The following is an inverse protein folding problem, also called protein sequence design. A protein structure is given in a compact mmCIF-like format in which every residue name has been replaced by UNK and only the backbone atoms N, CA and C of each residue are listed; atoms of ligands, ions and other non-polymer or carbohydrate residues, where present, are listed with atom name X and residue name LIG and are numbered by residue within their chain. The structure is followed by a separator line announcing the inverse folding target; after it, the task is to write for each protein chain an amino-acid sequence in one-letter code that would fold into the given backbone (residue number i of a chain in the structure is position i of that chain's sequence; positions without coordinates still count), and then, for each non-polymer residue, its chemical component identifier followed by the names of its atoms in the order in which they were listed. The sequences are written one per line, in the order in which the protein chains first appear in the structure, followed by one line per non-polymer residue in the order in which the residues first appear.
data_IF_377015854231
#
_entry.id   IF_377015854231
#
_cell.length_a   1.000
_cell.length_b   1.000
_cell.length_c   1.000
_cell.angle_alpha   90.00
_cell.angle_beta   90.00
_cell.angle_gamma   90.00
#
_symmetry.space_group_name_H-M   'P 1'
#
loop_
_entity.id
_entity.type
_entity.pdbx_description
1 polymer ?
#
# COMPACT_ATOMS: atom_id res chain seq x y z
N UNK A 1 -2.32 -12.90 6.45
CA UNK A 1 -2.45 -12.25 5.21
C UNK A 1 -1.80 -11.09 4.74
N UNK A 2 -2.26 -9.89 5.08
CA UNK A 2 -1.58 -8.86 4.64
C UNK A 2 0.00 -8.94 4.15
N UNK A 3 0.51 -9.84 4.64
CA UNK A 3 2.46 -10.23 4.46
C UNK A 3 2.19 -10.62 3.17
N UNK A 4 1.28 -11.91 2.99
CA UNK A 4 1.26 -12.67 1.83
C UNK A 4 0.96 -12.07 0.40
N UNK A 5 -0.17 -10.53 0.78
CA UNK A 5 -0.57 -9.86 -0.46
C UNK A 5 0.91 -8.52 -0.65
N UNK A 6 1.44 -8.81 0.05
CA UNK A 6 2.58 -7.44 0.27
C UNK A 6 1.95 -6.22 0.71
N UNK A 7 1.32 -6.16 1.78
CA UNK A 7 0.70 -4.90 1.98
C UNK A 7 1.36 -4.56 3.42
N UNK A 8 1.87 -3.71 3.28
CA UNK A 8 2.74 -3.33 4.86
C UNK A 8 1.63 -2.86 5.93
N UNK A 9 1.66 -3.70 7.26
CA UNK A 9 1.00 -2.91 8.32
C UNK A 9 1.75 -1.83 8.96
N UNK A 10 1.39 -0.77 9.10
CA UNK A 10 1.49 0.70 9.61
C UNK A 10 2.04 0.29 11.31
N UNK A 11 0.51 -0.34 12.00
CA UNK A 11 0.59 -0.60 13.01
C UNK A 11 -0.99 -1.34 13.19
N UNK A 12 -0.91 -1.67 14.59
CA UNK A 12 -2.45 -1.88 15.21
C UNK A 12 -3.23 -1.04 16.41
N UNK A 13 -4.90 -0.91 15.74
CA UNK A 13 -5.36 -0.04 16.58
C UNK A 13 -6.26 -1.21 17.65
N UNK A 14 -6.59 -1.23 18.82
CA UNK A 14 -7.12 -2.08 19.49
C UNK A 14 -8.40 -1.38 19.64
N UNK A 15 -9.34 -2.02 19.18
CA UNK A 15 -11.10 -1.25 19.06
C UNK A 15 -11.76 -1.99 20.30
N UNK A 16 -12.50 -1.23 20.86
CA UNK A 16 -13.76 -1.48 21.93
C UNK A 16 -12.87 -2.05 23.04
N UNK A 17 -11.65 -1.25 23.53
CA UNK A 17 -10.63 -2.17 24.51
C UNK A 17 -11.40 -1.85 25.70
N UNK A 18 -12.57 -0.63 26.49
CA UNK A 18 -13.13 -0.56 27.53
C UNK A 18 -14.24 0.13 27.94
N UNK A 19 -15.05 -0.31 28.42
CA UNK A 19 -16.22 0.41 28.36
C UNK A 19 -16.32 1.26 30.07
N UNK A 20 -16.49 2.38 29.91
CA UNK A 20 -16.75 3.38 31.09
C UNK A 20 -18.40 3.69 31.39
N UNK A 21 -18.60 3.32 32.43
CA UNK A 21 -19.83 3.22 32.64
C UNK A 21 -20.72 4.70 33.22
N UNK A 22 -21.30 5.00 31.95
CA UNK A 22 -22.11 6.35 32.12
C UNK A 22 -22.71 6.89 33.64
N UNK A 23 -23.39 5.71 34.31
CA UNK A 23 -23.71 6.07 35.74
C UNK A 23 -22.70 6.57 36.77
N UNK A 24 -21.80 5.77 36.97
CA UNK A 24 -20.44 5.54 38.00
C UNK A 24 -19.38 5.59 37.32
N UNK A 25 -19.38 5.95 36.27
CA UNK A 25 -17.91 6.11 35.60
C UNK A 25 -16.78 4.63 35.97
N UNK A 26 -17.17 3.70 36.06
CA UNK A 26 -16.39 2.66 36.64
C UNK A 26 -15.93 1.78 35.01
N UNK A 27 -14.47 1.77 34.68
CA UNK A 27 -14.13 1.01 33.58
C UNK A 27 -14.54 -0.56 33.92
N UNK A 28 -14.72 -1.06 32.64
CA UNK A 28 -14.91 -2.56 32.14
C UNK A 28 -14.84 -3.33 31.08
N UNK A 29 -13.49 -3.67 31.29
CA UNK A 29 -12.84 -5.04 30.04
C UNK A 29 -14.00 -5.49 29.39
N UNK A 30 -14.90 -5.16 29.02
CA UNK A 30 -15.66 -6.04 28.55
C UNK A 30 -15.54 -7.37 27.25
N UNK A 31 -14.57 -7.09 26.64
CA UNK A 31 -13.97 -7.84 25.56
C UNK A 31 -12.46 -8.45 26.06
N UNK A 32 -11.73 -7.90 27.56
CA UNK A 32 -10.19 -8.21 27.51
C UNK A 32 -9.30 -6.63 26.77
N UNK A 33 -8.76 -6.58 27.83
CA UNK A 33 -7.67 -5.46 27.61
C UNK A 33 -6.33 -5.62 27.08
N UNK A 34 -5.92 -4.99 26.32
CA UNK A 34 -4.00 -5.18 26.07
C UNK A 34 -4.05 -6.09 24.83
N UNK A 35 -4.82 -6.68 24.19
CA UNK A 35 -4.68 -7.54 23.00
C UNK A 35 -4.23 -6.60 21.90
N UNK A 36 -4.62 -6.10 21.69
CA UNK A 36 -3.62 -4.99 20.53
C UNK A 36 -2.45 -4.94 20.81
N UNK A 37 -1.76 -4.30 21.91
CA UNK A 37 -0.96 -4.06 22.28
C UNK A 37 0.01 -5.18 22.35
N UNK A 38 -0.16 -6.57 23.15
CA UNK A 38 0.28 -7.82 22.62
C UNK A 38 1.01 -8.07 21.65
N UNK A 39 -0.27 -8.01 20.27
CA UNK A 39 0.01 -8.32 19.55
C UNK A 39 0.80 -7.86 18.36
N UNK A 40 0.82 -5.80 18.78
CA UNK A 40 1.84 -5.61 17.85
C UNK A 40 3.25 -5.87 18.49
N UNK A 41 3.80 -5.85 19.98
CA UNK A 41 4.61 -6.35 20.36
C UNK A 41 5.14 -7.69 19.47
N UNK A 42 4.29 -8.86 19.46
CA UNK A 42 4.80 -10.04 18.79
C UNK A 42 5.08 -9.87 17.80
N UNK A 43 4.20 -9.02 16.76
CA UNK A 43 4.86 -8.61 15.17
C UNK A 43 5.43 -7.96 14.87
N UNK A 44 5.81 -7.27 15.78
CA UNK A 44 7.35 -5.89 15.58
C UNK A 44 6.66 -4.79 14.70
N UNK A 45 5.57 -4.34 15.01
CA UNK A 45 4.90 -3.43 14.02
C UNK A 45 4.02 -2.46 15.44
N UNK A 46 4.04 -0.86 15.05
CA UNK A 46 3.94 0.00 15.56
C UNK A 46 2.34 -0.43 16.04
N UNK A 47 1.95 0.19 17.92
CA UNK A 47 0.29 -0.04 18.41
C UNK A 47 0.28 1.05 18.71
N UNK A 48 -0.73 1.66 17.68
CA UNK A 48 -1.01 3.07 17.45
C UNK A 48 -2.56 3.55 18.51
N UNK A 49 -2.86 2.79 19.21
CA UNK A 49 -3.48 2.59 20.36
C UNK A 49 -4.65 2.44 20.65
N UNK A 50 -5.95 2.66 21.68
CA UNK A 50 -7.01 1.98 22.01
C UNK A 50 -7.91 2.80 21.93
N UNK A 51 -9.20 2.41 21.12
CA UNK A 51 -10.73 2.97 21.35
C UNK A 51 -11.59 2.40 22.31
N UNK A 52 -12.27 2.85 23.15
CA UNK A 52 -13.37 2.59 23.77
C UNK A 52 -14.50 2.24 23.32
N UNK A 53 -14.95 1.52 24.00
CA UNK A 53 -16.78 1.09 23.82
C UNK A 53 -17.38 2.20 24.06
N UNK A 54 -17.88 3.11 23.23
CA UNK A 54 -18.44 3.88 23.36
C UNK A 54 -19.91 4.03 22.19
N UNK A 55 -20.83 4.58 23.02
CA UNK A 55 -22.47 4.13 21.98
C UNK A 55 -22.67 5.42 21.14
N UNK A 56 -22.04 6.52 21.67
CA UNK A 56 -22.07 7.47 20.77
C UNK A 56 -21.07 7.70 19.28
N UNK A 57 -19.97 6.52 19.56
CA UNK A 57 -19.31 6.26 18.22
C UNK A 57 -20.28 6.05 17.17
N UNK A 58 -21.52 4.83 17.48
CA UNK A 58 -22.59 3.72 16.82
C UNK A 58 -23.59 4.64 16.57
N UNK A 59 -24.09 5.58 17.15
CA UNK A 59 -24.88 6.81 16.81
C UNK A 59 -24.60 7.41 15.61
N UNK A 60 -23.03 8.39 15.94
CA UNK A 60 -22.39 9.23 15.21
C UNK A 60 -22.13 8.49 13.56
N UNK A 61 -21.53 7.47 13.83
CA UNK A 61 -21.53 6.58 12.49
C UNK A 61 -22.71 6.42 11.84
N UNK A 62 -24.10 5.81 12.32
CA UNK A 62 -25.23 5.70 11.70
C UNK A 62 -26.07 7.19 11.19
N UNK A 63 -25.41 8.37 11.80
CA UNK A 63 -26.03 9.36 11.43
C UNK A 63 -25.80 9.66 10.78
N UNK A 64 -24.15 9.70 10.16
CA UNK A 64 -23.38 10.33 9.25
C UNK A 64 -22.31 11.52 9.67
N UNK A 65 -22.75 11.57 11.55
CA UNK A 65 -22.29 12.86 11.83
C UNK A 65 -20.52 11.97 13.28
N UNK A 66 -20.32 12.31 12.74
CA UNK A 66 -18.82 11.27 13.37
C UNK A 66 -18.22 12.08 14.48
N UNK A 67 -18.21 11.06 15.52
CA UNK A 67 -17.65 11.42 16.89
C UNK A 67 -16.98 12.47 17.20
N UNK A 68 -15.56 12.63 16.13
CA UNK A 68 -14.86 13.94 16.47
C UNK A 68 -15.19 15.32 15.98
N UNK A 69 -16.26 15.09 15.73
CA UNK A 69 -17.20 16.37 15.05
C UNK A 69 -18.04 17.12 15.78
N UNK A 70 -19.11 15.30 16.57
CA UNK A 70 -20.20 15.97 16.88
C UNK A 70 -19.70 15.98 18.55
N UNK A 71 -18.85 15.48 19.39
CA UNK A 71 -18.64 15.46 20.44
C UNK A 71 -16.35 15.35 20.42
N UNK A 72 -16.15 16.26 20.40
CA UNK A 72 -14.95 16.75 19.88
C UNK A 72 -14.21 16.48 21.50
N UNK A 73 -14.89 16.94 22.57
CA UNK A 73 -13.91 16.49 23.95
C UNK A 73 -14.09 15.30 24.65
N UNK A 74 -14.55 14.45 23.79
CA UNK A 74 -14.83 12.65 24.67
C UNK A 74 -13.88 12.16 24.30
N UNK A 75 -13.73 11.56 25.00
CA UNK A 75 -12.77 10.36 25.42
C UNK A 75 -12.40 9.40 24.12
N UNK A 76 -13.25 9.61 22.98
CA UNK A 76 -13.03 8.51 22.48
C UNK A 76 -12.49 9.45 20.93
N UNK A 77 -13.03 11.20 20.94
CA UNK A 77 -12.92 11.46 19.92
C UNK A 77 -11.15 12.10 20.17
N UNK A 78 -10.89 12.08 21.58
CA UNK A 78 -9.82 12.35 21.63
C UNK A 78 -8.56 10.87 21.48
N UNK A 79 -9.26 10.06 21.37
CA UNK A 79 -8.39 8.55 21.24
C UNK A 79 -8.47 8.38 19.58
N UNK A 80 -9.07 8.86 18.74
CA UNK A 80 -9.52 9.13 17.72
C UNK A 80 -8.09 10.02 16.85
N UNK A 81 -7.89 11.06 17.49
CA UNK A 81 -7.22 12.01 17.03
C UNK A 81 -5.64 11.81 17.48
N UNK A 82 -5.73 11.20 18.52
CA UNK A 82 -3.91 10.38 19.35
C UNK A 82 -4.09 9.46 17.77
N UNK A 83 -4.84 8.80 17.62
CA UNK A 83 -4.26 7.62 16.91
C UNK A 83 -3.86 8.14 15.49
N UNK A 84 -4.89 9.29 14.96
CA UNK A 84 -4.29 9.56 13.38
C UNK A 84 -3.28 10.80 13.59
N UNK A 85 -3.09 11.35 14.55
CA UNK A 85 -1.54 12.00 15.07
C UNK A 85 -0.35 11.08 14.68
N UNK A 86 -0.45 10.22 15.18
CA UNK A 86 0.33 8.41 15.28
C UNK A 86 0.58 7.99 13.96
N UNK A 87 -0.53 7.45 13.13
CA UNK A 87 -0.40 7.01 12.23
C UNK A 87 0.02 8.36 10.75
N UNK A 88 -0.29 9.60 11.15
CA UNK A 88 0.58 10.89 10.92
C UNK A 88 1.94 10.95 11.17
N UNK A 89 2.57 10.48 11.88
CA UNK A 89 3.72 10.75 11.97
C UNK A 89 4.34 9.47 11.21
N UNK A 90 4.11 8.30 11.61
CA UNK A 90 4.62 6.81 10.80
C UNK A 90 4.76 7.09 9.47
N UNK A 91 3.66 7.50 8.77
CA UNK A 91 3.36 8.20 7.31
C UNK A 91 4.68 8.97 6.81
N UNK A 92 4.66 9.77 7.81
CA UNK A 92 5.31 11.19 7.31
C UNK A 92 6.82 11.25 8.27
N UNK A 93 6.99 10.54 8.98
CA UNK A 93 8.24 10.32 9.87
C UNK A 93 9.55 10.21 8.49
N UNK A 94 9.48 9.27 8.09
CA UNK A 94 10.53 9.43 6.98
C UNK A 94 10.08 10.46 5.91
N UNK A 95 10.83 11.32 5.08
CA UNK A 95 10.81 12.18 4.64
C UNK A 95 10.82 11.32 3.18
N UNK A 96 9.93 11.01 2.73
CA UNK A 96 9.36 10.50 2.03
C UNK A 96 8.56 11.66 0.99
N UNK A 97 9.67 12.22 -0.53
CA UNK A 97 8.94 13.50 -1.16
C UNK A 97 7.56 12.76 -1.25
N UNK A 98 6.32 13.71 -1.51
CA UNK A 98 5.59 13.24 -2.06
C UNK A 98 5.61 13.01 -3.81
N UNK A 99 5.62 11.27 -4.18
CA UNK A 99 5.58 11.05 -5.56
C UNK A 99 4.81 11.71 -6.65
N UNK A 100 4.64 12.81 -7.32
CA UNK A 100 3.97 13.10 -8.38
C UNK A 100 2.83 11.76 -8.87
N UNK A 101 1.05 12.25 -8.23
CA UNK A 101 0.42 11.20 -8.96
C UNK A 101 0.67 11.48 -10.62
N UNK A 102 0.62 10.34 -11.50
CA UNK A 102 0.39 10.46 -13.18
C UNK A 102 -0.45 9.12 -13.28
N UNK A 103 -1.30 9.36 -14.45
CA UNK A 103 -1.87 8.78 -15.47
C UNK A 103 -1.08 8.02 -16.88
N UNK A 104 -0.38 6.75 -17.44
CA UNK A 104 0.73 7.06 -18.55
C UNK A 104 -0.44 6.17 -19.53
N UNK A 105 -0.61 6.51 -20.41
CA UNK A 105 -1.07 5.73 -21.43
C UNK A 105 -0.05 5.06 -22.21
N UNK A 106 0.09 3.69 -22.20
CA UNK A 106 1.42 3.07 -22.79
C UNK A 106 1.59 3.25 -24.50
N UNK A 107 0.65 3.91 -24.86
CA UNK A 107 0.90 3.91 -26.71
C UNK A 107 0.74 5.31 -27.03
N UNK A 108 1.20 5.57 -25.95
CA UNK A 108 1.31 7.59 -26.42
C UNK A 108 2.59 7.66 -26.64
N UNK A 109 2.48 8.78 -27.80
CA UNK A 109 3.88 8.63 -28.15
C UNK A 109 4.15 9.99 -27.14
N UNK A 110 3.64 10.07 -26.30
CA UNK A 110 4.18 11.27 -25.38
C UNK A 110 4.78 11.50 -24.16
N UNK A 111 5.84 9.86 -24.17
CA UNK A 111 7.23 10.08 -23.59
C UNK A 111 6.55 8.97 -22.56
N UNK A 112 7.24 8.35 -21.65
CA UNK A 112 6.95 7.85 -20.50
C UNK A 112 7.47 9.28 -19.67
N UNK A 113 6.37 8.93 -18.08
CA UNK A 113 6.40 10.46 -17.20
C UNK A 113 8.35 9.57 -16.86
N UNK A 114 8.55 10.80 -17.14
CA UNK A 114 10.30 11.44 -16.50
C UNK A 114 10.26 11.82 -15.47
N UNK A 115 10.15 11.23 -14.10
CA UNK A 115 10.23 11.55 -13.15
C UNK A 115 12.17 11.32 -12.92
N UNK A 116 12.86 11.57 -13.82
CA UNK A 116 14.20 11.46 -13.83
C UNK A 116 14.54 12.94 -13.00
N UNK A 117 14.76 12.54 -11.88
CA UNK A 117 14.97 13.47 -10.87
C UNK A 117 16.70 13.14 -10.74
N UNK A 118 17.40 14.07 -11.01
CA UNK A 118 19.11 14.09 -10.91
C UNK A 118 19.11 13.04 -9.46
N UNK A 119 18.18 12.91 -8.91
CA UNK A 119 19.19 12.95 -7.54
C UNK A 119 19.03 11.53 -7.14
N UNK A 120 19.36 10.26 -7.94
CA UNK A 120 19.83 9.10 -8.09
C UNK A 120 21.23 8.88 -7.12
N UNK A 121 21.27 8.31 -6.67
CA UNK A 121 22.46 8.35 -5.45
C UNK A 121 22.93 7.16 -4.81
N UNK A 122 24.00 7.08 -4.49
CA UNK A 122 24.21 5.50 -3.51
C UNK A 122 23.88 6.09 -2.70
N UNK A 123 22.96 5.11 -2.04
CA UNK A 123 22.43 5.78 -0.75
C UNK A 123 20.74 5.76 -0.43
N UNK A 124 20.35 6.25 -1.94
CA UNK A 124 19.19 6.37 -1.36
C UNK A 124 18.06 5.11 -1.74
N UNK A 125 16.64 5.47 -1.51
CA UNK A 125 15.52 4.42 -1.05
C UNK A 125 15.98 3.22 -1.91
N UNK A 126 15.82 2.02 -1.87
CA UNK A 126 15.56 1.24 -3.18
C UNK A 126 13.88 0.81 -3.36
N UNK A 127 13.27 1.26 -2.73
CA UNK A 127 11.65 1.40 -2.97
C UNK A 127 11.03 2.63 -3.64
N UNK A 128 11.60 3.85 -3.58
CA UNK A 128 11.25 4.79 -4.31
C UNK A 128 12.10 5.03 -5.81
N UNK A 129 10.44 4.99 -6.64
CA UNK A 129 10.66 5.00 -8.06
C UNK A 129 11.43 6.90 -8.17
N UNK A 130 12.27 6.88 -8.95
CA UNK A 130 12.51 7.72 -9.46
C UNK A 130 11.80 8.36 -11.16
N UNK A 131 11.66 6.93 -11.53
CA UNK A 131 10.71 7.31 -12.98
C UNK A 131 10.33 5.68 -13.62
N UNK A 132 9.94 5.74 -14.86
CA UNK A 132 8.80 5.05 -15.19
C UNK A 132 9.25 5.15 -16.58
N UNK A 133 9.81 3.86 -17.20
CA UNK A 133 10.53 4.34 -19.12
C UNK A 133 9.42 3.00 -20.21
N UNK A 134 9.42 3.00 -20.90
CA UNK A 134 8.99 2.08 -21.90
C UNK A 134 10.26 1.91 -23.03
N UNK A 135 10.64 0.86 -22.52
CA UNK A 135 11.96 0.67 -23.34
C UNK A 135 11.98 0.13 -24.43
N UNK A 136 10.65 -0.74 -24.83
CA UNK A 136 10.26 -1.26 -25.73
C UNK A 136 9.25 -1.54 -25.83
N UNK A 137 8.03 -2.02 -26.99
CA UNK A 137 6.66 -2.45 -26.43
C UNK A 137 6.79 -3.58 -25.61
N UNK A 138 7.21 -4.32 -25.20
CA UNK A 138 7.03 -5.43 -24.05
C UNK A 138 7.98 -5.33 -23.10
N UNK A 139 8.46 -3.69 -22.92
CA UNK A 139 9.66 -4.05 -21.54
C UNK A 139 9.41 -2.79 -20.82
N UNK A 140 8.83 -2.58 -19.76
CA UNK A 140 8.85 -1.54 -19.10
C UNK A 140 9.89 -1.09 -17.76
N UNK A 141 10.77 -0.13 -17.27
CA UNK A 141 11.93 -0.40 -16.81
C UNK A 141 11.27 0.95 -15.61
N UNK A 142 12.35 0.69 -14.63
CA UNK A 142 11.59 1.44 -13.52
C UNK A 142 12.64 1.88 -13.07
N UNK A 143 13.66 3.01 -12.73
CA UNK A 143 14.51 4.02 -12.00
C UNK A 143 14.29 4.07 -10.61
N UNK A 144 15.27 3.78 -9.75
CA UNK A 144 14.92 3.73 -8.00
C UNK A 144 15.78 4.92 -7.69
N UNK A 145 15.55 5.31 -6.88
CA UNK A 145 16.32 6.52 -5.70
C UNK A 145 17.64 6.04 -5.88
N UNK A 146 18.37 4.65 -5.34
CA UNK A 146 19.36 4.48 -5.34
C UNK A 146 20.07 3.90 -6.59
N UNK A 147 19.53 4.24 -8.04
CA UNK A 147 20.31 3.71 -8.86
C UNK A 147 20.11 3.09 -9.53
N UNK A 148 19.67 2.11 -9.00
CA UNK A 148 19.39 1.12 -9.79
C UNK A 148 18.10 0.70 -10.90
N UNK A 149 18.66 0.44 -11.86
CA UNK A 149 17.38 -0.16 -12.87
C UNK A 149 16.85 -1.58 -13.01
N UNK A 150 15.37 -1.93 -12.70
CA UNK A 150 15.16 -2.79 -12.89
C UNK A 150 13.91 -2.52 -14.51
N UNK A 151 14.02 -3.48 -14.78
CA UNK A 151 13.45 -4.22 -16.11
C UNK A 151 12.44 -5.35 -16.15
N UNK A 152 11.12 -5.20 -16.20
CA UNK A 152 10.34 -6.14 -16.88
C UNK A 152 9.15 -6.53 -18.02
N UNK A 153 9.86 -7.82 -18.60
CA UNK A 153 8.52 -8.15 -19.53
C UNK A 153 7.39 -7.86 -18.75
N UNK A 154 6.61 -6.98 -19.99
CA UNK A 154 4.73 -7.28 -19.54
C UNK A 154 4.19 -8.03 -19.10
N UNK A 155 4.15 -9.06 -19.91
CA UNK A 155 3.84 -10.16 -20.11
C UNK A 155 4.18 -10.79 -18.18
N UNK A 156 5.36 -11.01 -18.16
CA UNK A 156 5.64 -11.52 -16.80
C UNK A 156 5.24 -10.70 -15.55
N UNK A 157 4.67 -9.17 -15.87
CA UNK A 157 4.49 -8.46 -14.83
C UNK A 157 3.16 -9.00 -14.60
N UNK A 158 2.23 -8.77 -15.64
CA UNK A 158 0.61 -8.97 -15.76
C UNK A 158 0.32 -10.78 -15.17
N UNK A 159 1.65 -11.16 -15.01
CA UNK A 159 1.37 -13.07 -14.45
C UNK A 159 2.12 -12.90 -13.44
N UNK A 160 2.63 -11.90 -13.00
CA UNK A 160 3.16 -11.52 -11.12
C UNK A 160 1.72 -10.81 -10.28
N UNK A 161 0.36 -10.37 -11.06
CA UNK A 161 -0.71 -9.62 -10.48
C UNK A 161 -0.63 -10.73 -9.52
N UNK A 162 -0.87 -9.45 -8.20
CA UNK A 162 -1.37 -10.10 -6.89
C UNK A 162 -2.95 -10.06 -6.44
N UNK A 163 -3.79 -9.57 -7.23
CA UNK A 163 -5.01 -9.41 -6.68
C UNK A 163 -5.89 -10.59 -6.33
N UNK A 164 -6.66 -10.33 -5.87
CA UNK A 164 -7.66 -11.86 -5.25
C UNK A 164 -8.40 -12.79 -6.72
N UNK A 165 -8.37 -11.52 -7.43
CA UNK A 165 -8.77 -12.81 -8.77
C UNK A 165 -7.68 -13.55 -9.44
N UNK A 166 -6.41 -13.21 -9.34
CA UNK A 166 -5.29 -13.67 -9.67
C UNK A 166 -4.55 -14.57 -8.79
N UNK A 167 -4.99 -14.58 -7.40
CA UNK A 167 -4.37 -15.15 -6.45
C UNK A 167 -4.59 -15.52 -5.07
N UNK A 168 -5.50 -16.31 -4.76
CA UNK A 168 -6.23 -16.76 -3.55
C UNK A 168 -5.46 -16.01 -2.21
N UNK A 169 -6.18 -15.22 -1.34
CA UNK A 169 -6.44 -14.42 -0.37
C UNK A 169 -5.42 -15.40 1.24
N UNK A 170 -5.89 -16.24 1.07
CA UNK A 170 -5.84 -17.08 2.57
C UNK A 170 -4.34 -18.27 2.02
N UNK A 171 -4.23 -19.07 0.68
CA UNK A 171 -3.11 -19.86 0.99
C UNK A 171 -2.26 -18.96 0.00
N UNK A 172 -2.70 -18.13 -0.55
CA UNK A 172 -1.26 -18.05 -1.72
C UNK A 172 -1.61 -18.59 -2.94
N UNK A 173 -2.19 -19.66 -2.98
CA UNK A 173 -2.26 -20.21 -4.30
C UNK A 173 -2.70 -19.76 -5.59
N UNK A 174 -1.75 -19.83 -6.81
CA UNK A 174 -2.15 -19.15 -7.68
C UNK A 174 -3.30 -19.51 -8.74
N UNK A 175 -4.69 -18.67 -8.79
CA UNK A 175 -5.43 -18.73 -9.69
C UNK A 175 -5.49 -18.70 -10.91
N UNK A 176 -4.79 -17.73 -11.40
CA UNK A 176 -4.41 -17.13 -12.41
C UNK A 176 -4.19 -18.14 -13.47
N UNK A 177 -4.68 -18.84 -14.45
CA UNK A 177 -3.98 -19.85 -15.77
C UNK A 177 -3.18 -19.29 -16.25
N UNK A 178 -1.66 -19.63 -16.03
CA UNK A 178 -0.44 -18.74 -17.49
C UNK A 178 -1.30 -18.52 -18.66
N UNK A 179 -1.68 -19.81 -19.11
CA UNK A 179 -1.76 -20.33 -20.20
C UNK A 179 -3.51 -19.20 -21.24
N UNK A 180 -4.31 -18.70 -20.10
CA UNK A 180 -4.94 -17.86 -20.50
C UNK A 180 -4.42 -16.51 -20.74
N UNK A 181 -3.36 -16.17 -20.28
CA UNK A 181 -2.96 -14.76 -20.73
C UNK A 181 -2.12 -14.89 -21.82
N UNK A 182 -2.13 -13.84 -23.14
CA UNK A 182 -1.93 -13.78 -24.38
C UNK A 182 -0.47 -13.50 -24.42
N UNK A 183 0.37 -14.25 -25.02
CA UNK A 183 1.61 -13.68 -25.14
C UNK A 183 1.99 -11.94 -25.67
N UNK A 184 1.06 -11.41 -26.47
CA UNK A 184 1.02 -10.08 -26.96
C UNK A 184 0.35 -9.22 -25.63
N UNK A 185 -0.21 -9.65 -24.60
CA UNK A 185 -0.31 -8.68 -23.28
C UNK A 185 0.24 -7.37 -23.10
N UNK A 186 -0.30 -6.83 -23.16
CA UNK A 186 0.32 -5.08 -23.38
C UNK A 186 -0.79 -4.42 -22.05
N UNK A 187 0.71 -3.38 -21.49
CA UNK A 187 -0.44 -2.40 -20.55
C UNK A 187 -0.94 -1.06 -21.82
N UNK A 188 -2.21 -1.04 -21.18
CA UNK A 188 -3.24 0.23 -21.80
C UNK A 188 -2.44 1.70 -20.86
N UNK A 189 -3.14 1.55 -19.82
CA UNK A 189 -2.63 2.89 -18.81
C UNK A 189 -2.11 2.28 -17.48
N UNK A 190 -1.54 2.62 -17.29
CA UNK A 190 -0.63 2.91 -15.75
C UNK A 190 -1.04 4.05 -15.00
N UNK A 191 -1.49 3.54 -14.04
CA UNK A 191 -1.93 5.09 -12.62
C UNK A 191 -1.02 4.80 -11.54
N UNK A 192 -0.43 5.51 -10.75
CA UNK A 192 0.37 5.57 -9.48
C UNK A 192 -0.81 5.34 -8.49
N UNK A 193 -0.74 4.83 -7.56
CA UNK A 193 -1.48 4.70 -6.17
C UNK A 193 -0.92 5.39 -5.18
N UNK A 194 -0.90 6.16 -4.77
CA UNK A 194 -0.57 7.01 -3.30
C UNK A 194 1.02 6.87 -4.16
N UNK A 195 2.15 7.03 -2.94
CA UNK A 195 3.66 6.90 -2.97
C UNK A 195 3.69 5.48 -3.19
N UNK A 196 3.13 4.63 -3.03
CA UNK A 196 3.57 3.27 -2.83
C UNK A 196 3.40 2.61 -3.93
N UNK A 197 2.96 2.23 -4.65
CA UNK A 197 1.97 1.70 -5.72
C UNK A 197 2.07 1.61 -6.87
N UNK A 198 1.78 1.40 -8.04
CA UNK A 198 0.78 1.65 -9.21
C UNK A 198 0.05 0.49 -9.73
N UNK A 199 -0.87 1.28 -10.42
CA UNK A 199 -2.40 -0.21 -10.90
C UNK A 199 -1.85 -0.09 -12.62
N UNK A 200 -2.90 -1.36 -13.04
CA UNK A 200 -2.38 -1.49 -15.18
C UNK A 200 -3.29 -1.70 -15.23
N UNK A 201 -4.31 -1.05 -16.37
CA UNK A 201 -4.94 -1.53 -16.94
C UNK A 201 -4.34 -2.25 -18.57
N UNK A 202 -4.69 -3.59 -18.21
CA UNK A 202 -3.90 -4.26 -19.22
C UNK A 202 -4.89 -4.45 -20.46
N UNK A 203 -4.27 -4.97 -22.02
CA UNK A 203 -5.12 -5.12 -22.65
C UNK A 203 -6.11 -6.24 -23.39
N UNK A 204 -6.24 -7.04 -21.68
CA UNK A 204 -6.87 -8.69 -21.48
C UNK A 204 -8.18 -8.38 -20.31
N UNK A 205 -8.31 -6.88 -20.49
CA UNK A 205 -8.99 -6.48 -19.77
C UNK A 205 -8.95 -6.57 -17.81
N UNK A 206 -8.32 -7.09 -17.58
CA UNK A 206 -7.35 -7.21 -16.28
C UNK A 206 -6.89 -5.45 -15.81
N UNK A 207 -7.33 -5.27 -14.66
CA UNK A 207 -7.28 -3.63 -13.98
C UNK A 207 -7.43 -3.72 -12.48
N UNK A 208 -7.44 -5.29 -11.26
CA UNK A 208 -7.08 -4.94 -10.29
C UNK A 208 -5.91 -4.91 -9.63
N UNK A 209 -4.74 -5.02 -10.03
CA UNK A 209 -3.60 -5.98 -9.27
C UNK A 209 -3.03 -4.17 -8.94
N UNK A 210 -2.67 -4.16 -8.00
CA UNK A 210 -1.91 -2.87 -7.44
C UNK A 210 -0.52 -3.97 -7.18
N UNK A 211 0.37 -2.75 -7.60
CA UNK A 211 2.05 -3.64 -7.57
C UNK A 211 2.59 -2.33 -6.94
N UNK A 212 3.12 -2.62 -5.90
CA UNK A 212 3.82 -2.28 -4.54
C UNK A 212 4.98 -2.15 -4.75
N UNK A 213 5.51 -0.51 -4.94
CA UNK A 213 7.21 -0.80 -5.00
C UNK A 213 8.29 -1.51 -4.15
N UNK A 214 8.05 -1.88 -3.21
CA UNK A 214 8.37 -2.90 -2.45
C UNK A 214 8.83 -4.31 -3.53
N UNK A 215 7.47 -4.96 -3.65
CA UNK A 215 7.26 -6.01 -4.43
C UNK A 215 7.69 -5.90 -6.01
N UNK A 216 7.92 -5.12 -6.72
CA UNK A 216 8.82 -5.08 -8.04
C UNK A 216 9.57 -5.01 -7.94
N UNK A 217 10.74 -4.35 -6.42
CA UNK A 217 12.43 -5.02 -6.51
C UNK A 217 12.55 -6.05 -5.76
N UNK A 218 11.18 -6.74 -5.05
CA UNK A 218 11.55 -8.78 -5.01
C UNK A 218 11.24 -9.26 -6.19
N UNK A 219 10.74 -8.30 -6.98
CA UNK A 219 10.17 -9.14 -8.18
C UNK A 219 11.21 -9.53 -9.28
N UNK A 220 11.74 -7.78 -9.36
CA UNK A 220 12.97 -7.67 -10.29
C UNK A 220 14.06 -8.82 -10.32
N UNK A 221 14.49 -9.19 -8.74
CA UNK A 221 15.31 -10.15 -8.56
C UNK A 221 15.07 -11.64 -8.89
N UNK A 222 13.84 -12.07 -9.45
CA UNK A 222 13.35 -13.53 -9.71
C UNK A 222 12.73 -13.30 -11.03
N UNK A 223 12.76 -12.32 -12.19
CA UNK A 223 11.95 -12.18 -12.98
C UNK A 223 12.22 -11.38 -14.00
N UNK A 224 13.04 -10.11 -13.29
CA UNK A 224 13.73 -8.94 -14.27
C UNK A 224 14.96 -9.63 -14.92
N UNK A 225 14.22 -8.53 -16.50
CA UNK A 225 15.28 -8.87 -17.90
C UNK A 225 16.73 -8.36 -17.90
N UNK A 226 17.94 -8.78 -16.92
CA UNK A 226 19.54 -8.20 -16.88
C UNK A 226 19.02 -6.98 -16.08
N UNK A 227 20.03 -6.89 -15.21
CA UNK A 227 20.23 -5.52 -15.05
C UNK A 227 21.64 -4.98 -15.94
N UNK A 228 20.99 -3.74 -16.44
CA UNK A 228 22.20 -3.22 -17.64
C UNK A 228 23.08 -2.61 -16.54
N UNK A 229 24.24 -2.70 -16.61
CA UNK A 229 25.47 -2.04 -16.56
C UNK A 229 25.79 -1.24 -17.27
N UNK A 230 25.62 0.18 -16.63
CA UNK A 230 26.21 1.42 -17.87
C UNK A 230 25.82 1.82 -18.64
N UNK A 231 25.19 2.97 -18.99
CA UNK A 231 25.03 3.70 -20.10
C UNK A 231 25.56 5.04 -19.06
#
# INVERSE_FOLDING_TARGET
MFETVNVSILGIVENMSTFTCPHCATDTDVFGHGGGEQMSAELGVAFLGAIPLDADIVLGGDTGNPIVIDKPESVAASSYRRIAERLHTELHGSDHAELPSFTWTWDSDAGSPQWLDEHAHAGGSPTIPLGFARRDPRTLAVVWEDGRIDQFDVRDLRLACRCAACVEELSGRALLDPASISPDVSPRVITTVGNYAFTVKWSDGHSTGIYAFEYLRVLADRIGVGAVEDV
#
